data_IF_290844440097
#
_entry.id   IF_290844440097
#
_cell.length_a   1.000
_cell.length_b   1.000
_cell.length_c   1.000
_cell.angle_alpha   90.00
_cell.angle_beta   90.00
_cell.angle_gamma   90.00
#
_symmetry.space_group_name_H-M   'P 1'
#
loop_
_entity.id
_entity.type
_entity.pdbx_description
1 polymer ?
#
# COMPACT_ATOMS: atom_id res chain seq x y z
N UNK A 1 1.74 13.97 21.82
CA UNK A 1 0.71 15.04 23.56
C UNK A 1 2.03 15.13 23.80
N UNK A 2 2.35 16.18 24.77
CA UNK A 2 3.55 16.52 25.81
C UNK A 2 2.93 17.06 26.69
N UNK A 3 3.07 16.70 27.87
CA UNK A 3 2.96 16.83 29.50
C UNK A 3 3.83 16.85 30.43
N UNK A 4 3.37 17.85 31.68
CA UNK A 4 4.71 17.88 32.15
C UNK A 4 5.84 17.19 32.60
N UNK A 5 4.90 15.93 32.80
CA UNK A 5 6.24 14.54 33.12
C UNK A 5 6.37 13.45 32.11
N UNK A 6 5.43 13.92 30.93
CA UNK A 6 5.31 12.85 29.97
C UNK A 6 5.19 13.29 28.34
N UNK A 7 5.74 12.33 27.52
CA UNK A 7 5.95 12.67 26.45
C UNK A 7 5.51 11.47 25.09
N UNK A 8 4.41 11.65 25.04
CA UNK A 8 3.94 10.16 23.78
C UNK A 8 4.13 10.63 22.87
N UNK A 9 4.87 9.80 22.14
CA UNK A 9 5.28 9.67 20.79
C UNK A 9 4.03 8.92 19.87
N UNK A 10 3.18 8.89 18.88
CA UNK A 10 2.58 8.03 17.64
C UNK A 10 2.93 7.74 16.26
N UNK A 11 3.67 7.31 15.86
CA UNK A 11 4.01 6.86 14.67
C UNK A 11 2.90 6.07 13.85
N UNK A 12 2.41 6.41 12.63
CA UNK A 12 2.47 5.73 11.56
C UNK A 12 2.33 5.77 10.14
N UNK A 13 2.84 4.64 9.56
CA UNK A 13 3.17 4.99 7.94
C UNK A 13 2.27 3.57 7.13
N UNK A 14 1.64 4.31 6.20
CA UNK A 14 0.98 3.59 5.53
C UNK A 14 1.15 2.85 4.40
N UNK A 15 1.50 1.57 3.43
CA UNK A 15 1.85 1.53 2.42
C UNK A 15 0.36 0.58 1.33
N UNK A 16 0.08 1.90 0.57
CA UNK A 16 -0.88 1.63 -0.09
C UNK A 16 -1.14 0.13 -0.64
N UNK A 17 -1.94 -0.58 -0.75
CA UNK A 17 -2.27 -1.57 -1.08
C UNK A 17 -2.45 -2.07 -2.13
N UNK A 18 -2.17 -2.86 -2.94
CA UNK A 18 -2.58 -3.57 -4.28
C UNK A 18 -4.04 -3.75 -4.99
N UNK A 19 -4.68 -4.06 -3.76
CA UNK A 19 -6.15 -4.76 -4.14
C UNK A 19 -6.50 -5.51 -5.24
N UNK A 20 -5.12 -6.36 -5.81
CA UNK A 20 -5.46 -7.75 -6.09
C UNK A 20 -6.16 -8.47 -5.76
N UNK A 21 -6.87 -9.19 -4.69
CA UNK A 21 -7.46 -10.10 -4.10
C UNK A 21 -9.14 -9.86 -5.11
N UNK A 22 -9.58 -8.02 -5.31
CA UNK A 22 -10.50 -7.75 -5.49
C UNK A 22 -10.95 -7.22 -6.72
N UNK A 23 -9.29 -7.20 -7.26
CA UNK A 23 -9.49 -6.87 -9.27
C UNK A 23 -9.14 -7.47 -9.72
N UNK A 24 -8.19 -8.41 -9.41
CA UNK A 24 -7.84 -10.03 -10.33
C UNK A 24 -7.65 -11.44 -9.37
N UNK A 25 -8.57 -11.58 -9.08
CA UNK A 25 -9.22 -12.60 -8.09
C UNK A 25 -8.47 -14.37 -8.32
N UNK A 26 -8.09 -14.30 -9.82
CA UNK A 26 -7.23 -15.37 -10.39
C UNK A 26 -6.05 -15.11 -10.17
N UNK A 27 -5.27 -14.36 -10.33
CA UNK A 27 -4.11 -13.87 -10.26
C UNK A 27 -4.06 -13.99 -8.66
N UNK A 28 -4.83 -12.85 -7.88
CA UNK A 28 -4.45 -13.79 -6.54
C UNK A 28 -4.37 -15.23 -5.86
N UNK A 29 -5.52 -15.98 -6.51
CA UNK A 29 -5.10 -17.75 -6.47
C UNK A 29 -4.04 -17.59 -7.25
N UNK A 30 -3.25 -17.58 -8.20
CA UNK A 30 -2.61 -18.01 -8.91
C UNK A 30 -0.84 -18.04 -7.42
N UNK A 31 -0.76 -16.63 -7.26
CA UNK A 31 0.36 -16.12 -6.26
C UNK A 31 -0.11 -16.54 -4.95
N UNK A 32 -0.97 -17.41 -4.74
CA UNK A 32 -1.19 -18.19 -3.03
C UNK A 32 -1.23 -19.66 -3.22
N UNK A 33 -1.24 -20.20 -4.19
CA UNK A 33 -0.91 -21.61 -4.85
C UNK A 33 0.56 -21.63 -5.34
N UNK A 34 1.52 -20.20 -5.76
CA UNK A 34 3.16 -20.26 -6.41
C UNK A 34 2.85 -20.72 -7.89
N UNK A 35 1.88 -21.08 -8.72
CA UNK A 35 1.30 -21.20 -9.91
C UNK A 35 1.15 -19.71 -10.99
N UNK A 36 2.13 -19.02 -10.97
CA UNK A 36 2.14 -17.70 -12.05
C UNK A 36 1.87 -18.07 -13.35
N UNK A 37 2.83 -19.39 -13.55
CA UNK A 37 3.21 -20.08 -14.97
C UNK A 37 2.33 -20.57 -15.45
N UNK A 38 0.92 -20.91 -14.92
CA UNK A 38 -0.19 -21.72 -15.69
C UNK A 38 -1.05 -20.30 -16.99
N UNK A 39 -0.61 -19.56 -16.19
CA UNK A 39 -0.99 -18.26 -17.13
C UNK A 39 -2.71 -17.72 -17.35
N UNK A 40 -3.72 -18.63 -16.40
CA UNK A 40 -4.88 -19.04 -16.49
C UNK A 40 -5.15 -17.18 -16.05
N UNK A 41 -4.48 -16.53 -15.15
CA UNK A 41 -4.99 -15.34 -14.53
C UNK A 41 -4.93 -14.48 -15.63
N UNK A 42 -4.35 -14.39 -17.06
CA UNK A 42 -3.65 -13.49 -18.05
C UNK A 42 -5.13 -13.03 -18.90
N UNK A 43 -6.19 -13.89 -19.24
CA UNK A 43 -7.37 -13.53 -19.79
C UNK A 43 -7.91 -12.43 -18.99
N UNK A 44 -7.98 -12.79 -17.46
CA UNK A 44 -8.90 -12.00 -16.67
C UNK A 44 -8.08 -10.74 -16.29
N UNK A 45 -6.84 -10.87 -15.68
CA UNK A 45 -5.88 -9.25 -15.95
C UNK A 45 -6.34 -8.45 -17.22
N UNK A 46 -5.77 -8.76 -18.38
CA UNK A 46 -6.15 -8.20 -19.66
C UNK A 46 -7.20 -6.94 -19.33
N UNK A 47 -8.58 -8.12 -19.56
CA UNK A 47 -9.81 -7.45 -19.01
C UNK A 47 -10.02 -6.25 -18.09
N UNK A 48 -9.44 -6.75 -16.74
CA UNK A 48 -9.18 -5.60 -15.92
C UNK A 48 -8.51 -4.77 -16.09
N UNK A 49 -7.34 -4.62 -16.55
CA UNK A 49 -6.22 -3.27 -17.10
C UNK A 49 -6.85 -2.81 -18.31
N UNK A 50 -8.01 -3.53 -19.08
CA UNK A 50 -8.45 -2.71 -19.90
C UNK A 50 -9.89 -2.13 -19.43
N UNK A 51 -10.20 -2.50 -18.85
CA UNK A 51 -11.58 -1.55 -18.34
C UNK A 51 -10.70 -0.36 -17.54
N UNK A 52 -9.70 -0.14 -16.84
CA UNK A 52 -9.06 0.66 -15.57
C UNK A 52 -8.73 1.64 -17.14
N UNK A 53 -7.94 1.19 -18.19
CA UNK A 53 -7.82 2.21 -18.96
C UNK A 53 -9.33 3.80 -19.74
N UNK A 54 -9.96 2.13 -19.90
CA UNK A 54 -11.15 3.16 -20.40
C UNK A 54 -12.14 4.19 -19.62
N UNK A 55 -11.70 3.29 -18.25
CA UNK A 55 -12.03 4.55 -17.30
C UNK A 55 -11.37 5.80 -16.99
N UNK A 56 -9.77 5.59 -16.95
CA UNK A 56 -9.04 6.71 -17.35
C UNK A 56 -9.03 7.76 -18.26
N UNK A 57 -9.84 6.80 -19.73
CA UNK A 57 -9.92 7.50 -21.19
C UNK A 57 -11.35 8.91 -20.28
N UNK A 58 -12.29 8.34 -19.74
CA UNK A 58 -13.26 8.42 -19.91
C UNK A 58 -12.85 9.69 -18.60
N UNK A 59 -12.62 9.68 -17.63
CA UNK A 59 -12.12 10.39 -16.74
C UNK A 59 -11.65 11.68 -17.15
N UNK A 60 -10.75 11.67 -18.44
CA UNK A 60 -9.89 12.82 -19.17
C UNK A 60 -11.08 12.97 -19.90
N UNK A 61 -12.14 12.98 -20.60
CA UNK A 61 -12.94 13.55 -20.93
C UNK A 61 -12.29 12.94 -22.44
N UNK A 62 -11.69 11.97 -23.11
CA UNK A 62 -11.29 11.21 -24.04
C UNK A 62 -11.53 10.59 -24.32
N UNK A 63 -12.89 10.26 -23.63
CA UNK A 63 -13.78 8.85 -24.47
C UNK A 63 -15.22 9.27 -23.75
N UNK A 64 -16.12 9.11 -24.75
CA UNK A 64 -17.99 9.47 -24.35
C UNK A 64 -17.95 8.03 -22.88
N UNK A 65 -18.83 7.97 -22.48
CA UNK A 65 -18.90 7.04 -21.12
C UNK A 65 -19.89 5.79 -21.87
N UNK A 66 -20.48 6.28 -22.75
CA UNK A 66 -22.17 4.99 -23.30
C UNK A 66 -21.09 4.04 -24.13
N UNK A 67 -20.15 4.23 -24.28
CA UNK A 67 -18.99 2.84 -25.03
C UNK A 67 -18.54 2.15 -24.24
N UNK A 68 -18.30 2.23 -23.06
CA UNK A 68 -16.90 1.97 -22.04
C UNK A 68 -17.45 0.46 -21.35
N UNK A 69 -18.91 0.98 -20.64
CA UNK A 69 -19.70 -0.05 -19.59
C UNK A 69 -20.73 -0.95 -20.52
N UNK A 70 -20.33 -0.68 -21.49
CA UNK A 70 -21.28 -1.83 -22.47
C UNK A 70 -20.48 -3.40 -22.15
N UNK A 71 -21.84 -4.00 -21.70
CA UNK A 71 -21.35 -5.53 -21.43
C UNK A 71 -20.88 -6.41 -22.23
N UNK A 72 -21.28 -6.09 -23.65
CA UNK A 72 -20.61 -6.61 -24.79
C UNK A 72 -19.30 -6.87 -25.09
N UNK A 73 -19.19 -5.34 -24.66
CA UNK A 73 -17.07 -5.39 -24.98
C UNK A 73 -16.52 -6.47 -23.81
N UNK A 74 -17.00 -6.20 -22.89
CA UNK A 74 -16.38 -7.55 -21.81
C UNK A 74 -16.64 -9.19 -22.19
N UNK A 75 -18.08 -9.11 -22.70
CA UNK A 75 -18.17 -10.59 -23.22
C UNK A 75 -17.51 -11.01 -24.30
N UNK A 76 -17.43 -9.42 -25.02
CA UNK A 76 -16.40 -9.85 -26.28
C UNK A 76 -15.16 -10.60 -26.02
N UNK A 77 -14.40 -9.72 -25.30
CA UNK A 77 -13.03 -9.85 -24.98
C UNK A 77 -12.78 -11.19 -24.02
N UNK A 78 -13.80 -11.52 -23.24
CA UNK A 78 -13.96 -12.86 -22.91
C UNK A 78 -13.95 -14.08 -23.50
N UNK A 79 -14.94 -14.15 -24.52
CA UNK A 79 -15.06 -15.19 -25.28
C UNK A 79 -14.34 -14.57 -26.83
N UNK A 80 -13.37 -13.91 -26.80
CA UNK A 80 -12.06 -14.10 -28.24
C UNK A 80 -11.17 -14.82 -27.04
N UNK A 81 -10.90 -14.51 -26.04
CA UNK A 81 -9.59 -15.21 -25.28
C UNK A 81 -9.80 -16.91 -24.69
N UNK A 82 -11.17 -16.81 -24.46
CA UNK A 82 -11.30 -18.43 -24.57
C UNK A 82 -11.03 -19.47 -25.44
N UNK A 83 -11.07 -18.89 -26.63
CA UNK A 83 -10.47 -19.38 -27.98
C UNK A 83 -8.97 -19.76 -27.91
N UNK A 84 -8.15 -19.25 -27.28
CA UNK A 84 -6.86 -19.06 -27.12
C UNK A 84 -6.11 -20.10 -25.94
N UNK A 85 -4.85 -20.65 -26.21
CA UNK A 85 -4.45 -20.83 -24.77
C UNK A 85 -3.80 -19.82 -24.33
N UNK A 86 -3.51 -20.43 -22.97
CA UNK A 86 -3.34 -19.12 -21.81
C UNK A 86 -1.94 -18.57 -22.26
N UNK A 87 -0.87 -19.51 -22.40
CA UNK A 87 0.56 -19.12 -22.81
C UNK A 87 0.39 -18.27 -24.35
N UNK A 88 -0.54 -18.75 -25.20
CA UNK A 88 -0.58 -17.70 -26.74
C UNK A 88 -0.76 -16.23 -26.40
N UNK A 89 -2.16 -16.35 -25.50
CA UNK A 89 -3.03 -15.09 -24.77
C UNK A 89 -1.44 -14.02 -23.85
N UNK A 90 -0.61 -14.62 -23.15
CA UNK A 90 0.33 -14.17 -22.58
C UNK A 90 1.61 -13.55 -23.56
N UNK A 91 1.56 -14.31 -23.95
CA UNK A 91 2.92 -14.09 -25.22
C UNK A 91 2.54 -12.58 -26.45
N UNK A 92 1.12 -12.66 -26.70
CA UNK A 92 0.25 -12.02 -27.36
C UNK A 92 0.28 -10.28 -26.90
N UNK A 93 -0.37 -10.30 -25.38
CA UNK A 93 -0.24 -9.36 -24.59
C UNK A 93 1.06 -8.70 -24.48
N UNK A 94 2.19 -9.33 -24.20
CA UNK A 94 3.66 -8.93 -24.05
C UNK A 94 4.15 -8.34 -25.55
N UNK A 95 3.96 -8.84 -26.03
CA UNK A 95 4.19 -8.71 -27.78
C UNK A 95 3.86 -7.57 -28.73
N UNK A 96 2.81 -7.73 -28.43
CA UNK A 96 1.59 -7.03 -29.54
C UNK A 96 0.32 -6.87 -29.00
N UNK A 97 0.33 -5.98 -28.05
CA UNK A 97 -0.64 -5.03 -27.29
C UNK A 97 -1.56 -5.04 -28.05
N UNK A 98 -1.01 -3.59 -28.52
CA UNK A 98 -2.27 -2.70 -29.44
C UNK A 98 -2.42 -3.48 -30.08
N UNK A 99 -1.73 -4.52 -31.15
CA UNK A 99 -2.99 -5.21 -32.36
C UNK A 99 -4.22 -5.83 -31.40
N UNK A 100 -3.88 -6.71 -30.79
CA UNK A 100 -4.71 -7.60 -29.31
C UNK A 100 -6.19 -6.52 -29.65
N UNK A 101 -5.68 -5.28 -29.12
CA UNK A 101 -6.60 -4.22 -28.81
C UNK A 101 -7.76 -3.79 -29.87
N UNK A 102 -6.78 -3.64 -31.44
CA UNK A 102 -6.58 -2.98 -32.06
C UNK A 102 -7.90 -4.54 -32.91
N UNK A 103 -7.66 -5.66 -33.11
CA UNK A 103 -8.82 -6.75 -33.44
C UNK A 103 -9.95 -7.05 -32.24
N UNK A 104 -9.70 -6.76 -31.21
CA UNK A 104 -10.50 -6.78 -30.01
C UNK A 104 -12.25 -5.50 -29.98
N UNK A 105 -11.45 -4.29 -30.82
CA UNK A 105 -12.03 -3.30 -30.91
C UNK A 105 -12.58 -2.98 -32.11
N UNK A 106 -12.07 -3.62 -33.70
CA UNK A 106 -12.53 -3.27 -35.00
C UNK A 106 -14.33 -3.82 -34.88
N UNK A 107 -14.70 -5.31 -34.33
CA UNK A 107 -16.03 -4.96 -34.30
C UNK A 107 -16.90 -4.83 -33.95
N UNK A 108 -16.52 -3.32 -33.11
CA UNK A 108 -17.30 -2.30 -32.16
C UNK A 108 -17.41 -1.13 -33.26
N UNK A 109 -16.39 -1.07 -34.45
CA UNK A 109 -17.04 0.10 -35.21
C UNK A 109 -16.09 1.74 -34.44
N UNK A 110 -15.42 1.59 -33.50
CA UNK A 110 -15.03 2.46 -33.08
C UNK A 110 -14.13 3.27 -33.95
N UNK A 111 -13.48 4.17 -33.58
CA UNK A 111 -11.98 4.96 -33.91
C UNK A 111 -10.88 4.00 -33.71
N UNK A 112 -10.04 4.29 -34.83
CA UNK A 112 -9.29 3.58 -35.12
C UNK A 112 -7.87 4.25 -33.98
N UNK A 113 -7.80 4.60 -33.96
CA UNK A 113 -6.57 5.16 -32.99
C UNK A 113 -7.08 5.03 -31.18
N UNK A 114 -8.06 4.43 -31.07
CA UNK A 114 -8.48 4.38 -29.95
C UNK A 114 -7.70 2.91 -29.25
N UNK A 115 -7.28 2.32 -30.17
CA UNK A 115 -6.60 1.23 -29.72
C UNK A 115 -5.11 1.44 -29.29
N UNK A 116 -4.23 2.28 -29.28
CA UNK A 116 -3.39 3.21 -29.23
C UNK A 116 -3.76 4.05 -27.98
N UNK A 117 -4.70 4.68 -28.05
CA UNK A 117 -5.26 5.59 -26.96
C UNK A 117 -5.02 4.72 -25.31
N UNK A 118 -6.31 3.58 -25.89
CA UNK A 118 -6.62 2.54 -24.58
C UNK A 118 -4.87 1.92 -23.99
N UNK A 119 -4.26 1.42 -25.32
CA UNK A 119 -2.85 1.08 -24.90
C UNK A 119 -1.75 1.38 -23.71
N UNK A 120 -1.91 2.91 -24.28
CA UNK A 120 -1.34 3.92 -23.68
C UNK A 120 -1.56 4.09 -22.07
N UNK A 121 -3.20 4.35 -22.06
CA UNK A 121 -4.15 4.76 -20.70
C UNK A 121 -3.67 2.89 -19.93
N UNK A 122 -3.73 2.11 -20.50
CA UNK A 122 -3.24 0.72 -19.15
C UNK A 122 -2.04 1.10 -18.96
N UNK A 123 -1.41 1.42 -19.98
CA UNK A 123 0.30 1.19 -19.17
C UNK A 123 0.63 1.14 -17.69
N UNK A 124 0.27 2.52 -17.02
CA UNK A 124 0.59 2.59 -15.85
C UNK A 124 -0.22 1.06 -14.71
N UNK A 125 -1.24 1.11 -15.15
CA UNK A 125 -1.71 -0.32 -14.31
C UNK A 125 -0.98 -1.25 -14.67
N UNK A 126 -0.73 -1.57 -15.74
CA UNK A 126 -0.09 -2.85 -15.81
C UNK A 126 1.74 -2.94 -15.72
N UNK A 127 2.40 -1.37 -15.47
CA UNK A 127 3.60 -1.41 -14.35
C UNK A 127 3.02 -1.17 -13.23
N UNK A 128 2.16 -0.93 -12.43
CA UNK A 128 1.44 -1.59 -11.25
C UNK A 128 1.46 -2.59 -10.97
N UNK A 129 1.07 -3.64 -11.77
CA UNK A 129 0.81 -5.10 -11.98
C UNK A 129 1.90 -6.03 -11.91
N UNK A 130 2.66 -5.75 -12.83
CA UNK A 130 3.67 -5.93 -13.18
C UNK A 130 4.66 -6.16 -11.80
N UNK A 131 5.32 -4.73 -11.22
CA UNK A 131 5.56 -4.69 -10.12
C UNK A 131 5.58 -5.62 -9.08
N UNK A 132 4.29 -5.72 -8.39
CA UNK A 132 3.59 -6.53 -7.48
C UNK A 132 3.83 -8.00 -8.24
N UNK A 133 3.75 -8.66 -9.29
CA UNK A 133 4.30 -9.84 -9.62
C UNK A 133 5.79 -9.92 -9.56
N UNK A 134 6.43 -9.18 -9.91
CA UNK A 134 8.27 -9.29 -9.38
C UNK A 134 8.55 -9.29 -8.01
N UNK A 135 7.73 -8.40 -7.44
CA UNK A 135 8.47 -8.34 -5.96
C UNK A 135 7.70 -9.66 -5.08
N UNK A 136 6.95 -10.52 -5.55
CA UNK A 136 6.02 -11.53 -4.99
C UNK A 136 6.99 -12.36 -3.78
N UNK A 137 8.27 -12.30 -4.20
CA UNK A 137 9.40 -13.47 -3.22
C UNK A 137 10.21 -11.92 -2.16
N UNK A 138 9.59 -10.80 -2.68
CA UNK A 138 10.76 -10.37 -1.98
C UNK A 138 10.04 -9.86 -0.22
N UNK A 139 10.82 -9.40 0.40
CA UNK A 139 10.64 -9.66 2.05
C UNK A 139 11.41 -7.89 1.74
N UNK A 140 10.51 -7.09 3.16
CA UNK A 140 10.37 -5.60 3.31
C UNK A 140 10.61 -5.83 4.63
N UNK A 141 12.02 -4.99 5.06
CA UNK A 141 11.91 -4.67 6.35
C UNK A 141 12.40 -3.28 6.98
N UNK A 142 11.63 -2.83 7.74
CA UNK A 142 11.59 -1.50 8.31
C UNK A 142 11.58 -1.75 9.47
N UNK A 143 13.11 -0.91 9.83
CA UNK A 143 13.48 -0.47 11.36
C UNK A 143 13.72 1.03 11.52
N UNK A 144 13.03 0.78 12.95
CA UNK A 144 12.48 2.36 13.31
C UNK A 144 12.88 2.37 15.02
N UNK A 145 13.86 3.32 15.40
CA UNK A 145 14.45 3.52 16.52
C UNK A 145 13.58 4.99 17.51
N UNK A 146 12.39 4.31 18.38
CA UNK A 146 11.39 5.04 18.74
C UNK A 146 12.35 5.70 20.18
N UNK A 147 11.78 7.05 20.64
CA UNK A 147 12.04 7.53 21.85
C UNK A 147 11.61 6.95 23.31
N UNK A 148 12.14 6.26 24.34
CA UNK A 148 11.91 5.96 25.15
C UNK A 148 11.69 4.90 25.36
N UNK A 149 10.23 4.12 26.05
CA UNK A 149 9.80 2.75 25.51
C UNK A 149 8.30 2.43 24.79
N UNK A 150 8.39 1.90 24.39
CA UNK A 150 7.47 1.43 22.81
C UNK A 150 6.32 0.56 23.98
N UNK A 151 5.18 0.85 23.86
CA UNK A 151 4.21 -0.50 24.61
C UNK A 151 3.04 -0.55 24.20
N UNK A 152 2.91 0.40 22.69
CA UNK A 152 1.75 -0.47 21.44
C UNK A 152 2.48 -0.08 19.91
N UNK A 153 2.38 -1.26 19.44
CA UNK A 153 3.11 -1.53 18.34
C UNK A 153 2.71 -2.95 17.73
N UNK A 154 2.41 -2.89 15.92
CA UNK A 154 2.01 -4.44 15.30
C UNK A 154 3.74 -4.53 14.83
N UNK A 155 4.65 -3.86 15.32
CA UNK A 155 6.43 -4.52 14.65
C UNK A 155 6.19 -6.25 15.22
N UNK A 156 7.02 -6.62 14.76
CA UNK A 156 7.27 -7.93 14.52
C UNK A 156 8.17 -8.28 15.27
N UNK A 157 9.29 -7.66 15.90
CA UNK A 157 9.97 -7.54 16.63
C UNK A 157 10.43 -6.36 17.02
N UNK A 158 10.61 -6.65 18.65
CA UNK A 158 11.11 -5.57 19.70
C UNK A 158 12.79 -5.55 19.81
N UNK A 159 13.73 -4.55 20.02
CA UNK A 159 15.06 -4.60 20.09
C UNK A 159 15.29 -3.30 20.75
N UNK A 160 15.13 -3.02 21.64
CA UNK A 160 15.13 -2.40 22.99
C UNK A 160 14.00 -1.14 22.40
N UNK A 161 14.78 -0.55 21.94
CA UNK A 161 13.95 1.32 21.20
C UNK A 161 14.18 1.32 19.68
N UNK A 162 14.43 -0.22 19.26
CA UNK A 162 14.44 -0.42 17.96
C UNK A 162 13.39 -1.35 17.35
N UNK A 163 12.81 -1.09 16.91
CA UNK A 163 10.84 -1.77 16.37
C UNK A 163 11.21 -2.09 14.90
N UNK A 164 11.14 -3.61 14.46
CA UNK A 164 11.39 -3.90 13.31
C UNK A 164 10.09 -4.65 12.66
N UNK A 165 9.97 -4.43 11.40
CA UNK A 165 8.62 -4.56 10.89
C UNK A 165 9.00 -5.57 9.58
N UNK A 166 8.97 -7.09 9.38
CA UNK A 166 9.20 -8.07 8.35
C UNK A 166 8.02 -8.02 8.17
N UNK A 167 7.38 -7.87 6.45
CA UNK A 167 6.34 -7.73 5.78
C UNK A 167 6.78 -7.94 4.23
N UNK A 168 5.92 -8.92 3.29
CA UNK A 168 6.30 -9.20 2.29
C UNK A 168 5.16 -8.75 1.02
N UNK A 169 4.80 -8.61 -0.15
CA UNK A 169 3.58 -7.87 -0.97
C UNK A 169 2.15 -8.83 -0.30
N UNK A 170 2.47 -9.86 0.24
CA UNK A 170 1.37 -10.89 0.66
C UNK A 170 0.39 -9.98 1.42
N UNK A 171 1.58 -8.80 2.28
CA UNK A 171 0.64 -8.09 3.06
C UNK A 171 -0.66 -6.95 2.41
N UNK A 172 0.05 -6.68 0.97
CA UNK A 172 -0.13 -5.52 0.20
C UNK A 172 -1.37 -6.06 -0.50
N UNK A 173 -1.51 -7.01 -0.94
CA UNK A 173 -2.30 -8.25 -2.14
C UNK A 173 -3.97 -7.64 -1.69
N UNK A 174 -4.48 -7.10 -0.38
CA UNK A 174 -5.98 -7.28 -0.06
C UNK A 174 -6.18 -5.71 -0.01
N UNK A 175 -5.45 -4.69 1.38
CA UNK A 175 -5.67 -4.29 1.83
C UNK A 175 -4.42 -3.02 1.95
N UNK A 176 -4.12 -2.36 2.01
CA UNK A 176 -3.26 -1.26 2.98
C UNK A 176 -2.81 -1.67 4.04
N UNK A 177 -1.52 -2.08 4.27
CA UNK A 177 -0.55 -2.02 5.26
C UNK A 177 0.14 -1.13 6.32
N UNK A 178 0.01 -1.08 7.46
CA UNK A 178 -0.05 -0.10 8.39
C UNK A 178 1.02 -0.51 9.46
N UNK A 179 1.82 0.25 9.61
CA UNK A 179 3.24 -0.30 10.54
C UNK A 179 2.47 1.28 11.45
N UNK A 180 2.75 0.39 13.06
CA UNK A 180 1.88 1.59 13.83
C UNK A 180 2.93 0.93 14.82
N UNK A 181 3.40 2.20 16.16
CA UNK A 181 4.13 2.31 17.00
C UNK A 181 3.64 3.76 18.05
N UNK A 182 3.11 3.54 19.38
CA UNK A 182 3.64 4.30 20.08
C UNK A 182 4.63 3.80 21.62
N UNK A 183 5.64 5.41 21.48
CA UNK A 183 6.04 5.18 23.14
C UNK A 183 6.12 6.32 23.74
N UNK A 184 6.67 6.13 24.93
CA UNK A 184 6.37 6.81 26.07
C UNK A 184 7.60 7.59 26.32
N UNK A 185 8.30 8.48 26.71
CA UNK A 185 9.34 9.32 27.89
C UNK A 185 8.96 10.19 28.69
N UNK A 186 9.43 9.31 29.83
CA UNK A 186 9.24 10.41 30.86
C UNK A 186 10.24 11.49 31.15
N UNK A 187 10.01 12.84 31.36
CA UNK A 187 11.17 13.59 31.73
C UNK A 187 11.04 13.96 33.02
N UNK A 188 11.65 13.36 33.69
CA UNK A 188 12.05 13.70 35.47
C UNK A 188 13.04 14.62 35.74
N UNK A 189 13.20 15.83 34.69
CA UNK A 189 13.77 17.37 35.25
C UNK A 189 13.02 18.05 36.02
N UNK A 190 11.61 18.33 35.42
CA UNK A 190 10.80 19.30 36.17
C UNK A 190 10.50 18.51 37.58
N UNK A 191 10.14 17.51 37.65
CA UNK A 191 9.67 16.94 39.10
C UNK A 191 11.56 16.98 39.93
N UNK A 192 12.67 17.02 40.00
CA UNK A 192 14.17 17.18 40.51
C UNK A 192 14.51 18.45 40.81
N UNK A 193 14.15 19.41 39.29
CA UNK A 193 13.97 20.96 39.90
C UNK A 193 13.19 21.49 40.56
N UNK A 194 11.64 20.81 41.30
CA UNK A 194 10.27 20.83 41.92
C UNK A 194 11.07 20.78 43.53
N UNK A 195 11.68 19.29 43.14
CA UNK A 195 12.39 18.80 44.92
C UNK A 195 12.89 19.25 45.22
N UNK A 196 14.37 19.91 44.47
CA UNK A 196 15.32 20.80 44.65
C UNK A 196 15.06 22.30 45.17
N UNK A 197 13.73 22.49 44.55
CA UNK A 197 13.28 24.08 45.36
C UNK A 197 12.88 24.17 46.96
N UNK A 198 11.95 22.86 46.60
CA UNK A 198 11.01 22.69 47.70
C UNK A 198 12.63 22.14 49.03
N UNK A 199 13.29 21.36 48.94
CA UNK A 199 14.24 21.34 49.61
C UNK A 199 15.35 22.53 50.12
N UNK A 200 15.64 23.69 49.64
CA UNK A 200 16.52 24.55 49.56
C UNK A 200 14.87 25.64 50.55
N UNK A 201 13.95 25.54 50.01
CA UNK A 201 13.13 25.86 50.87
C UNK A 201 12.87 25.71 52.35
N UNK A 202 12.51 24.14 52.45
CA UNK A 202 12.96 23.83 53.86
C UNK A 202 13.97 23.91 54.85
N UNK A 203 15.13 23.91 54.14
CA UNK A 203 16.14 24.14 54.87
C UNK A 203 16.28 25.76 55.03
N UNK A 204 16.01 26.98 54.17
CA UNK A 204 16.15 28.18 54.70
C UNK A 204 14.60 28.23 55.61
N UNK A 205 13.88 27.43 55.65
CA UNK A 205 12.93 27.89 56.76
C UNK A 205 13.53 27.38 57.89
N UNK A 206 14.47 25.88 58.18
CA UNK A 206 14.64 25.76 59.35
C UNK A 206 15.47 26.36 59.84
N UNK A 207 16.50 27.11 58.75
CA UNK A 207 17.53 27.82 59.20
C UNK A 207 16.96 29.64 60.00
N UNK A 208 15.27 29.85 59.69
CA UNK A 208 15.04 31.23 59.91
C UNK A 208 14.50 30.75 61.09
N UNK A 209 14.01 29.48 61.42
CA UNK A 209 13.48 29.16 62.95
C UNK A 209 14.42 28.61 64.16
N UNK A 210 15.46 28.44 63.49
CA UNK A 210 16.92 28.04 64.19
C UNK A 210 17.52 29.65 64.87
N UNK A 211 17.39 30.51 64.06
CA UNK A 211 18.09 31.97 64.31
C UNK A 211 16.67 32.85 65.31
N UNK A 212 15.52 32.28 64.84
CA UNK A 212 14.41 32.90 66.11
C UNK A 212 14.68 32.55 67.72
N UNK A 213 14.69 31.26 67.63
CA UNK A 213 14.41 30.56 68.99
C UNK A 213 16.02 30.23 69.54
N UNK A 214 15.95 31.38 71.02
CA UNK A 214 16.95 31.92 71.74
C UNK A 214 17.45 30.14 72.29
#
# INVERSE_FOLDING_TARGET
TVSFLKTDYDFKLTFNGRMIKTDYPKLFSAIKSENLDSAEWAPEAFTVLMKKGLSDLVQKSLLEDNIIFNDRLVNHVRNSFARLDNEEVLDRIKNDKTKILFELLQPLKVKDDLAIMLANAMQPHEEKLRNTIELFNDRFTVKMLMPGQPFHTNATEINKDTLVWNFGIDSLLKNDYELMARSITYDLEPLQKLILGITIFLLLVFFIIRMALP
#
